data_IF_990548072467
#
_entry.id   IF_990548072467
#
_cell.length_a   1.000
_cell.length_b   1.000
_cell.length_c   1.000
_cell.angle_alpha   90.00
_cell.angle_beta   90.00
_cell.angle_gamma   90.00
#
_symmetry.space_group_name_H-M   'P 1'
#
loop_
_entity.id
_entity.type
_entity.pdbx_description
1 polymer ?
#
# COMPACT_ATOMS: atom_id res chain seq x y z
N UNK A 1 1.36 -22.95 28.51
CA UNK A 1 2.05 -23.20 26.99
C UNK A 1 3.34 -22.56 27.51
N UNK A 2 4.57 -22.67 26.87
CA UNK A 2 6.04 -22.09 26.95
C UNK A 2 6.12 -20.79 26.45
N UNK A 3 6.97 -20.20 26.88
CA UNK A 3 6.82 -18.71 26.29
C UNK A 3 7.24 -18.94 24.60
N UNK A 4 8.46 -19.62 24.71
CA UNK A 4 8.97 -20.48 23.25
C UNK A 4 7.69 -20.67 22.24
N UNK A 5 6.87 -20.80 22.63
CA UNK A 5 5.45 -21.44 21.74
C UNK A 5 5.18 -20.07 21.16
N UNK A 6 4.22 -19.30 22.45
CA UNK A 6 3.89 -18.17 22.34
C UNK A 6 4.38 -16.70 21.60
N UNK A 7 6.08 -17.30 21.42
CA UNK A 7 6.83 -15.95 20.42
C UNK A 7 6.36 -16.84 19.00
N UNK A 8 7.11 -17.92 19.18
CA UNK A 8 6.86 -19.10 17.85
C UNK A 8 5.73 -18.68 16.95
N UNK A 9 4.69 -18.16 17.23
CA UNK A 9 2.99 -18.27 17.20
C UNK A 9 2.96 -17.35 16.44
N UNK A 10 3.64 -16.17 17.49
CA UNK A 10 3.40 -14.75 17.04
C UNK A 10 3.93 -14.52 15.90
N UNK A 11 5.31 -14.88 15.15
CA UNK A 11 5.76 -14.98 14.44
C UNK A 11 5.18 -15.36 12.87
N UNK A 12 4.67 -16.25 12.75
CA UNK A 12 4.16 -17.27 11.68
C UNK A 12 3.68 -16.58 11.09
N UNK A 13 2.28 -15.94 12.48
CA UNK A 13 0.91 -15.42 11.82
C UNK A 13 1.49 -13.92 11.34
N UNK A 14 2.50 -13.13 11.88
CA UNK A 14 2.92 -12.42 11.21
C UNK A 14 3.54 -12.10 9.63
N UNK A 15 4.12 -13.26 9.77
CA UNK A 15 4.45 -13.82 8.53
C UNK A 15 3.74 -13.81 7.21
N UNK A 16 2.27 -14.53 7.74
CA UNK A 16 1.28 -14.50 6.71
C UNK A 16 0.39 -13.45 6.34
N UNK A 17 0.57 -12.86 7.31
CA UNK A 17 -0.28 -11.43 7.11
C UNK A 17 0.53 -10.24 6.34
N UNK A 18 1.73 -10.90 6.55
CA UNK A 18 2.66 -10.06 5.15
C UNK A 18 2.68 -10.69 4.06
N UNK A 19 2.45 -11.84 3.81
CA UNK A 19 2.32 -12.19 2.04
C UNK A 19 0.55 -12.19 1.91
N UNK A 20 -0.10 -12.45 2.82
CA UNK A 20 -1.50 -12.35 2.16
C UNK A 20 -1.71 -10.57 1.64
N UNK A 21 -1.09 -9.45 2.38
CA UNK A 21 -1.02 -7.99 2.14
C UNK A 21 -0.22 -8.12 0.74
N UNK A 22 0.46 -8.91 0.56
CA UNK A 22 1.60 -8.76 -0.67
C UNK A 22 1.04 -9.14 -2.43
N UNK A 23 0.28 -10.32 -1.85
CA UNK A 23 -0.44 -11.14 -2.56
C UNK A 23 -1.28 -10.38 -2.98
N UNK A 24 -2.69 -9.48 -2.49
CA UNK A 24 -3.45 -7.96 -2.73
C UNK A 24 -2.99 -7.31 -3.58
N UNK A 25 -1.72 -7.16 -3.29
CA UNK A 25 -0.89 -5.29 -4.31
C UNK A 25 -1.01 -6.37 -5.39
N UNK A 26 -0.37 -7.75 -4.98
CA UNK A 26 0.28 -8.64 -6.63
C UNK A 26 -1.17 -8.70 -7.93
N UNK A 27 -2.42 -9.10 -7.38
CA UNK A 27 -3.46 -9.06 -7.97
C UNK A 27 -4.39 -7.83 -8.81
N UNK A 28 -4.44 -6.64 -7.50
CA UNK A 28 -5.25 -5.56 -7.91
C UNK A 28 -4.16 -4.06 -8.13
N UNK A 29 -3.34 -4.25 -7.61
CA UNK A 29 -2.34 -2.74 -7.70
C UNK A 29 -0.80 -3.09 -8.78
N UNK A 30 -0.55 -4.34 -8.76
CA UNK A 30 0.74 -3.88 -9.49
C UNK A 30 0.28 -4.04 -11.46
N UNK A 31 -0.78 -3.76 -11.59
CA UNK A 31 -1.56 -3.61 -13.00
C UNK A 31 -0.84 -2.34 -13.47
N UNK A 32 -1.17 -1.22 -12.32
CA UNK A 32 -0.73 0.11 -12.79
C UNK A 32 0.56 0.28 -11.66
N UNK A 33 0.73 -0.04 -11.08
CA UNK A 33 1.52 0.52 -10.07
C UNK A 33 2.77 -0.42 -9.86
N UNK A 34 3.99 -0.13 -10.24
CA UNK A 34 5.69 -0.52 -10.01
C UNK A 34 5.51 -0.73 -8.43
N UNK A 35 6.48 -1.90 -8.18
CA UNK A 35 6.49 -1.68 -6.49
C UNK A 35 7.81 -1.07 -6.19
N UNK A 36 8.64 -0.81 -6.79
CA UNK A 36 9.94 0.29 -6.63
C UNK A 36 10.44 0.33 -8.17
N UNK A 37 10.94 1.45 -8.47
CA UNK A 37 11.69 1.55 -9.30
C UNK A 37 13.30 1.78 -9.30
N UNK A 38 13.75 0.51 -10.50
CA UNK A 38 15.31 0.82 -10.30
C UNK A 38 15.73 2.69 -10.58
N UNK A 39 17.01 2.85 -10.13
CA UNK A 39 17.57 3.88 -11.04
C UNK A 39 17.75 3.90 -12.29
N UNK A 40 17.39 4.91 -12.67
CA UNK A 40 17.30 5.06 -14.07
C UNK A 40 16.31 4.33 -15.37
N UNK A 41 15.59 3.41 -14.34
CA UNK A 41 14.05 2.95 -15.48
C UNK A 41 13.26 4.30 -15.77
N UNK A 42 12.78 3.62 -16.97
CA UNK A 42 11.99 4.54 -17.78
C UNK A 42 10.84 4.62 -17.30
N UNK A 43 10.29 5.94 -16.46
CA UNK A 43 9.10 5.88 -16.08
C UNK A 43 7.79 6.28 -17.24
N UNK A 44 8.14 6.79 -18.26
CA UNK A 44 6.79 7.51 -19.27
C UNK A 44 6.15 6.36 -19.19
N UNK A 45 6.63 4.84 -19.15
CA UNK A 45 5.29 3.10 -19.24
C UNK A 45 4.62 2.92 -18.21
N UNK A 46 4.99 3.81 -17.05
CA UNK A 46 4.32 3.43 -15.63
C UNK A 46 2.88 3.95 -15.98
N UNK A 47 1.93 3.33 -15.39
CA UNK A 47 0.37 4.29 -15.31
C UNK A 47 0.09 4.60 -14.00
N UNK A 48 0.89 4.26 -12.98
CA UNK A 48 0.82 4.83 -12.20
C UNK A 48 2.24 5.35 -11.00
N UNK A 49 1.74 5.89 -10.23
CA UNK A 49 3.00 6.23 -9.04
C UNK A 49 3.73 4.92 -8.50
N UNK A 50 4.99 4.79 -8.06
CA UNK A 50 5.28 3.47 -7.11
C UNK A 50 4.61 3.84 -6.08
N UNK A 51 4.77 2.31 -5.56
CA UNK A 51 4.39 2.10 -4.16
C UNK A 51 5.90 2.30 -3.11
N UNK A 52 6.71 2.19 -3.45
CA UNK A 52 7.84 2.47 -2.80
C UNK A 52 7.82 4.26 -2.52
N UNK A 53 7.73 4.77 -3.44
CA UNK A 53 7.59 6.34 -3.38
C UNK A 53 6.40 6.79 -2.67
N UNK A 54 5.22 6.76 -3.06
CA UNK A 54 4.17 6.46 -2.78
C UNK A 54 3.57 6.02 -1.28
N UNK A 55 4.25 5.31 -0.96
CA UNK A 55 4.30 5.05 0.26
C UNK A 55 5.09 5.80 1.29
N UNK A 56 6.61 6.07 0.96
CA UNK A 56 6.96 7.64 1.65
C UNK A 56 6.08 8.42 1.90
N UNK A 57 5.82 9.29 1.01
CA UNK A 57 4.86 10.04 0.89
C UNK A 57 3.63 10.65 1.63
N UNK A 58 2.93 9.27 1.82
CA UNK A 58 1.87 9.19 2.81
C UNK A 58 2.02 9.16 4.04
N UNK A 59 3.09 8.42 4.11
CA UNK A 59 4.10 8.11 5.81
C UNK A 59 4.38 9.43 6.23
N UNK A 60 4.81 10.27 5.74
CA UNK A 60 5.20 11.55 5.74
C UNK A 60 4.00 12.29 6.09
N UNK A 61 2.71 12.29 5.71
CA UNK A 61 1.58 13.01 6.34
C UNK A 61 0.70 12.08 7.05
N UNK A 62 1.04 10.49 7.36
CA UNK A 62 0.35 10.20 8.06
C UNK A 62 1.32 9.23 9.01
N UNK A 63 2.12 9.66 9.84
CA UNK A 63 2.89 9.12 10.27
C UNK A 63 2.84 7.80 11.28
N UNK A 64 1.73 7.34 11.63
CA UNK A 64 1.15 6.33 12.28
C UNK A 64 0.84 5.35 11.91
N UNK A 65 0.96 3.98 11.88
CA UNK A 65 0.32 2.69 10.96
C UNK A 65 -1.25 3.00 10.75
N UNK A 66 -1.70 3.33 12.06
CA UNK A 66 -3.44 3.49 12.05
C UNK A 66 -3.95 4.48 11.37
N UNK A 67 -3.33 6.15 11.15
CA UNK A 67 -3.51 6.67 10.36
C UNK A 67 -3.12 6.58 8.81
N UNK A 68 -1.94 6.28 8.60
CA UNK A 68 -1.72 5.45 6.80
C UNK A 68 -2.73 4.47 6.94
N UNK A 69 -3.43 3.71 7.57
CA UNK A 69 -3.80 2.47 6.78
C UNK A 69 -5.12 2.97 6.67
N UNK A 70 -6.06 4.52 7.78
CA UNK A 70 -7.25 4.76 8.06
C UNK A 70 -7.22 5.39 6.23
N UNK A 71 -6.18 6.20 5.81
CA UNK A 71 -5.50 6.88 4.89
C UNK A 71 -6.11 6.12 3.36
N UNK A 72 -5.20 5.08 3.82
CA UNK A 72 -5.00 4.01 2.24
C UNK A 72 -6.41 3.49 2.27
N UNK A 73 -7.13 3.12 3.27
CA UNK A 73 -8.44 2.09 3.34
C UNK A 73 -9.32 3.07 2.34
N UNK A 74 -9.66 4.46 2.66
CA UNK A 74 -10.42 5.32 2.51
C UNK A 74 -10.08 5.54 0.97
N UNK A 75 -8.95 6.16 0.49
CA UNK A 75 -8.76 5.98 -0.58
C UNK A 75 -8.86 5.20 -1.56
N UNK A 76 -8.46 3.66 -1.49
CA UNK A 76 -8.72 2.69 -2.27
C UNK A 76 -10.00 2.70 -2.82
N UNK A 77 -11.29 3.18 -1.49
CA UNK A 77 -12.48 2.51 -1.32
C UNK A 77 -13.39 3.83 -2.66
N UNK A 78 -12.65 4.94 -2.26
CA UNK A 78 -13.09 6.36 -2.68
C UNK A 78 -12.11 7.75 -3.03
N UNK A 79 -11.52 7.57 -4.07
CA UNK A 79 -9.92 8.68 -4.51
C UNK A 79 -10.76 9.52 -5.64
N UNK A 80 -10.49 10.76 -4.57
CA UNK A 80 -10.32 11.85 -5.38
C UNK A 80 -9.21 12.81 -4.93
N UNK A 81 -8.85 14.05 -6.01
CA UNK A 81 -8.04 14.62 -6.40
C UNK A 81 -7.95 15.65 -4.55
N UNK A 82 -8.82 15.97 -3.87
CA UNK A 82 -9.04 16.55 -2.98
C UNK A 82 -8.27 16.05 -1.37
N UNK A 83 -8.62 14.39 -1.82
CA UNK A 83 -7.98 13.37 -0.62
C UNK A 83 -6.33 12.98 -0.72
N UNK A 84 -6.19 13.25 -2.69
CA UNK A 84 -4.65 12.81 -2.80
C UNK A 84 -3.72 13.64 -2.11
N UNK A 85 -2.65 12.86 -1.41
CA UNK A 85 -1.42 13.69 -0.25
C UNK A 85 -0.14 13.68 -2.05
N UNK A 86 -0.51 14.03 -3.02
CA UNK A 86 0.33 13.59 -4.28
C UNK A 86 -0.25 14.30 -5.32
N UNK A 87 -0.44 15.67 -5.31
CA UNK A 87 -0.55 16.70 -6.39
C UNK A 87 0.11 16.53 -7.50
N UNK A 88 1.12 16.37 -7.61
CA UNK A 88 1.91 16.19 -8.65
C UNK A 88 1.44 14.20 -9.68
N UNK A 89 1.19 13.61 -8.43
CA UNK A 89 0.67 12.41 -8.98
C UNK A 89 -0.41 12.51 -9.69
N UNK A 90 -1.50 13.49 -9.53
CA UNK A 90 -2.75 13.55 -9.74
C UNK A 90 -2.61 14.29 -11.33
N UNK A 91 -1.90 15.41 -11.53
CA UNK A 91 -1.00 15.62 -12.51
C UNK A 91 -0.69 15.15 -13.65
N UNK A 92 0.28 14.10 -13.26
CA UNK A 92 0.84 13.15 -13.95
C UNK A 92 0.01 11.93 -14.35
N UNK A 93 -0.73 11.18 -13.72
CA UNK A 93 -1.64 10.06 -13.96
C UNK A 93 -2.92 10.44 -13.91
N UNK A 94 -3.59 11.17 -13.32
CA UNK A 94 -4.72 11.50 -13.02
C UNK A 94 -5.23 11.07 -11.78
N UNK A 95 -6.54 10.78 -11.31
CA UNK A 95 -7.13 10.22 -10.33
C UNK A 95 -7.10 8.87 -10.25
N UNK A 96 -6.43 8.16 -9.35
CA UNK A 96 -6.56 6.87 -9.01
C UNK A 96 -7.93 6.05 -9.26
N UNK A 97 -8.55 5.32 -9.87
CA UNK A 97 -10.03 4.52 -10.11
C UNK A 97 -9.60 3.73 -8.78
N UNK A 98 -11.13 3.82 -8.35
CA UNK A 98 -11.74 2.97 -7.07
C UNK A 98 -11.68 1.46 -7.37
N UNK A 99 -11.05 0.65 -6.11
CA UNK A 99 -11.03 -1.05 -6.50
C UNK A 99 -11.83 -1.28 -5.50
N UNK A 100 -13.09 -1.35 -6.50
CA UNK A 100 -14.37 -2.18 -5.44
C UNK A 100 -14.57 -3.14 -5.33
N UNK A 101 -13.29 -4.23 -6.21
CA UNK A 101 -13.66 -5.95 -6.02
C UNK A 101 -12.56 -5.83 -4.49
N UNK A 102 -12.14 -5.50 -3.86
CA UNK A 102 -12.02 -5.43 -2.44
C UNK A 102 -12.76 -5.17 -1.17
N UNK A 103 -12.64 -6.37 -0.60
CA UNK A 103 -13.58 -6.27 0.72
C UNK A 103 -12.56 -5.43 2.03
N UNK A 104 -12.91 -4.67 2.93
CA UNK A 104 -12.04 -3.71 3.99
C UNK A 104 -11.08 -4.35 4.40
N UNK A 105 -11.35 -6.09 4.94
CA UNK A 105 -10.46 -6.68 5.12
C UNK A 105 -9.08 -6.61 4.35
N UNK A 106 -9.03 -6.80 2.74
CA UNK A 106 -8.80 -6.80 2.31
C UNK A 106 -7.76 -5.22 1.91
N UNK A 107 -8.39 -4.36 2.13
CA UNK A 107 -7.77 -3.19 2.02
C UNK A 107 -6.77 -2.80 3.22
N UNK A 108 -7.32 -3.31 4.37
CA UNK A 108 -6.16 -3.12 4.95
C UNK A 108 -4.93 -4.18 4.94
N UNK A 109 -5.51 -5.06 4.86
CA UNK A 109 -4.09 -6.16 4.82
C UNK A 109 -3.05 -5.23 3.93
N UNK A 110 -3.57 -5.14 2.53
CA UNK A 110 -2.63 -4.44 1.55
C UNK A 110 -1.77 -2.94 1.96
N UNK A 111 -3.01 -2.30 2.76
CA UNK A 111 -2.27 -1.32 3.47
C UNK A 111 -1.30 -1.38 4.40
N UNK A 112 -1.35 -2.67 5.26
CA UNK A 112 -0.04 -2.99 6.48
C UNK A 112 0.94 -3.22 5.64
N UNK A 113 0.49 -3.83 4.49
CA UNK A 113 2.06 -4.47 3.66
C UNK A 113 2.94 -3.42 3.42
N UNK A 114 2.09 -2.31 2.96
CA UNK A 114 2.85 -1.21 2.37
C UNK A 114 3.43 -0.34 3.54
N UNK A 115 2.61 0.13 4.90
CA UNK A 115 3.53 0.34 5.78
C UNK A 115 4.45 -0.33 6.10
N UNK A 116 4.61 -1.50 6.51
CA UNK A 116 6.16 -2.29 6.68
C UNK A 116 6.66 -2.52 5.82
N UNK A 117 7.03 -2.28 4.67
CA UNK A 117 8.00 -2.48 3.42
C UNK A 117 8.58 -1.63 2.73
N UNK A 118 7.88 -0.03 2.82
CA UNK A 118 8.65 1.00 2.74
C UNK A 118 8.75 1.37 3.27
N UNK A 119 10.23 2.25 3.59
CA UNK A 119 10.74 3.17 4.55
C UNK A 119 11.25 4.40 3.86
#
# INVERSE_FOLDING_TARGET
>A
MSRVAIVFFLLVFNAFAQEYGYQIYRQYCASCHAEKLETGSDQSTIKAPPIDALTRQIKYFYRTKDKFTEYLVDYISDPSPEKSVCKPCIERWGVMPPVKDLTEEEKQSVALWMYKNFR
#
